data_IF_913902689854
#
_entry.id   IF_913902689854
#
_cell.length_a   1.000
_cell.length_b   1.000
_cell.length_c   1.000
_cell.angle_alpha   90.00
_cell.angle_beta   90.00
_cell.angle_gamma   90.00
#
_symmetry.space_group_name_H-M   'P 1'
#
loop_
_entity.id
_entity.type
_entity.pdbx_description
1 polymer ?
#
# COMPACT_ATOMS: atom_id res chain seq x y z
N UNK A 1 -42.88 70.21 -17.61
CA UNK A 1 -42.52 69.48 -18.27
C UNK A 1 -41.37 68.40 -17.87
N UNK A 2 -41.35 67.51 -18.36
CA UNK A 2 -40.20 66.27 -18.56
C UNK A 2 -39.14 65.86 -17.82
N UNK A 3 -38.65 64.82 -17.46
CA UNK A 3 -38.85 63.85 -17.89
C UNK A 3 -37.78 62.97 -17.46
N UNK A 4 -37.90 61.57 -17.25
CA UNK A 4 -36.48 60.58 -16.80
C UNK A 4 -36.57 60.26 -15.34
N UNK A 5 -37.11 58.68 -15.03
CA UNK A 5 -36.88 57.52 -15.78
C UNK A 5 -35.52 56.91 -15.09
N UNK A 6 -35.98 56.01 -13.85
CA UNK A 6 -35.28 54.62 -13.46
C UNK A 6 -34.13 54.10 -14.17
N UNK A 7 -33.59 53.07 -13.25
CA UNK A 7 -32.98 52.11 -12.12
C UNK A 7 -31.73 51.61 -12.18
N UNK A 8 -30.67 51.50 -11.11
CA UNK A 8 -30.35 50.56 -10.75
C UNK A 8 -29.57 50.52 -9.67
N UNK A 9 -29.70 49.11 -8.67
CA UNK A 9 -29.33 48.17 -9.09
C UNK A 9 -29.77 47.19 -7.76
N UNK A 10 -30.03 46.08 -7.64
CA UNK A 10 -29.82 44.71 -6.58
C UNK A 10 -28.58 44.65 -5.47
N UNK A 11 -28.87 43.75 -4.75
CA UNK A 11 -29.56 42.73 -4.85
C UNK A 11 -29.87 42.05 -2.89
N UNK A 12 -30.86 41.47 -2.06
CA UNK A 12 -30.81 40.46 -1.57
C UNK A 12 -29.99 39.40 -0.94
N UNK A 13 -29.47 39.47 0.19
CA UNK A 13 -28.98 38.06 0.88
C UNK A 13 -29.81 37.31 1.13
N UNK A 14 -29.98 36.14 0.28
CA UNK A 14 -30.69 35.07 0.54
C UNK A 14 -29.71 33.70 0.21
N UNK A 15 -29.59 33.17 1.54
CA UNK A 15 -29.09 32.25 2.67
C UNK A 15 -29.63 31.18 1.67
N UNK A 16 -29.08 30.31 0.26
CA UNK A 16 -29.05 29.35 -0.21
C UNK A 16 -28.31 27.97 0.23
N UNK A 17 -29.09 27.78 1.69
CA UNK A 17 -28.21 26.43 2.02
C UNK A 17 -28.21 25.04 1.28
N UNK A 18 -27.75 25.15 0.42
CA UNK A 18 -27.30 23.82 -0.42
C UNK A 18 -27.14 22.53 0.50
N UNK A 19 -28.51 22.37 0.46
CA UNK A 19 -28.67 20.77 1.15
C UNK A 19 -28.26 19.76 0.01
N UNK A 20 -27.11 19.25 0.01
CA UNK A 20 -27.21 18.27 -1.22
C UNK A 20 -27.63 16.98 -0.83
N UNK A 21 -28.56 16.30 -1.20
CA UNK A 21 -28.84 14.97 -1.21
C UNK A 21 -27.75 14.23 -2.03
N UNK A 22 -27.52 13.03 -1.42
CA UNK A 22 -26.59 11.89 -1.36
C UNK A 22 -27.25 11.35 -2.52
N UNK A 23 -26.64 11.19 -3.53
CA UNK A 23 -26.84 10.60 -4.89
C UNK A 23 -27.13 9.22 -4.72
N UNK A 24 -28.17 8.70 -5.24
CA UNK A 24 -28.42 6.54 -5.16
C UNK A 24 -27.41 6.69 -6.53
N UNK A 25 -26.45 5.21 -5.47
CA UNK A 25 -25.92 4.16 -6.79
C UNK A 25 -24.15 5.11 -6.87
N UNK A 26 -23.42 5.11 -5.27
CA UNK A 26 -22.17 5.28 -5.87
C UNK A 26 -21.86 3.65 -5.69
N UNK A 27 -21.54 2.79 -6.29
CA UNK A 27 -21.23 1.11 -6.30
C UNK A 27 -19.83 1.47 -6.08
N UNK A 28 -19.68 1.01 -4.84
CA UNK A 28 -18.37 0.79 -4.18
C UNK A 28 -17.42 -0.26 -4.56
N UNK A 29 -16.87 -0.42 -5.39
CA UNK A 29 -15.98 -1.79 -5.68
C UNK A 29 -14.89 -1.78 -4.75
N UNK A 30 -15.26 -2.60 -3.87
CA UNK A 30 -14.00 -2.89 -2.66
C UNK A 30 -12.64 -2.94 -3.25
N UNK A 31 -11.41 -2.49 -2.77
CA UNK A 31 -10.13 -2.50 -3.32
C UNK A 31 -9.60 -4.14 -2.72
N UNK A 32 -9.25 -4.12 -3.45
CA UNK A 32 -8.31 -5.81 -3.28
C UNK A 32 -6.91 -5.48 -2.93
N UNK A 33 -6.35 -6.28 -1.91
CA UNK A 33 -4.73 -5.84 -1.54
C UNK A 33 -4.14 -7.79 -1.38
N UNK A 34 -2.96 -7.68 -1.79
CA UNK A 34 -1.86 -8.50 -2.07
C UNK A 34 -1.12 -8.25 -1.24
N UNK A 35 -0.77 -9.72 -0.71
CA UNK A 35 0.55 -9.82 0.16
C UNK A 35 1.39 -11.03 -0.46
N UNK A 36 2.92 -10.23 -0.83
CA UNK A 36 3.61 -11.56 -1.49
C UNK A 36 4.19 -11.93 -0.74
N UNK A 37 4.38 -13.48 -0.40
CA UNK A 37 5.27 -14.23 0.62
C UNK A 37 6.03 -15.89 -0.20
N UNK A 38 6.84 -16.58 0.72
CA UNK A 38 6.93 -17.47 0.35
C UNK A 38 6.37 -18.45 1.63
N UNK A 39 5.77 -17.83 2.34
CA UNK A 39 5.17 -18.56 3.47
C UNK A 39 4.02 -19.71 2.61
N UNK A 40 3.66 -20.80 3.67
CA UNK A 40 2.48 -21.25 3.00
C UNK A 40 1.75 -21.34 4.36
N UNK A 41 0.40 -20.26 3.84
CA UNK A 41 -0.55 -19.93 4.29
C UNK A 41 -2.06 -20.30 3.77
N UNK A 42 -3.30 -20.59 4.41
CA UNK A 42 -4.52 -20.78 4.33
C UNK A 42 -5.62 -19.58 4.74
N UNK A 43 -6.42 -19.75 3.79
CA UNK A 43 -7.82 -19.24 4.34
C UNK A 43 -8.12 -18.99 5.49
N UNK A 44 -8.15 -17.69 5.91
CA UNK A 44 -8.54 -17.44 7.55
C UNK A 44 -7.54 -17.02 8.54
N UNK A 45 -5.77 -17.40 8.17
CA UNK A 45 -4.89 -17.28 8.41
C UNK A 45 -4.55 -15.60 8.50
N UNK A 46 -3.97 -14.82 9.83
CA UNK A 46 -3.20 -14.08 9.91
C UNK A 46 -1.82 -14.26 9.60
N UNK A 47 -1.70 -13.07 9.13
CA UNK A 47 -0.37 -12.45 8.83
C UNK A 47 0.12 -11.88 9.65
N UNK A 48 0.76 -12.02 10.72
CA UNK A 48 1.47 -11.09 12.54
C UNK A 48 2.25 -9.95 11.97
N UNK A 49 2.33 -9.17 12.60
CA UNK A 49 4.05 -8.13 12.42
C UNK A 49 4.59 -9.21 13.69
N UNK A 50 6.09 -9.12 13.16
CA UNK A 50 6.91 -9.90 14.08
C UNK A 50 7.33 -10.79 13.63
N UNK A 51 7.40 -11.19 12.35
CA UNK A 51 8.12 -11.77 11.32
C UNK A 51 9.85 -11.20 11.00
N UNK A 52 11.15 -12.15 10.65
CA UNK A 52 12.16 -11.78 9.76
C UNK A 52 11.87 -10.67 8.87
N UNK A 53 12.33 -9.73 8.54
CA UNK A 53 12.61 -8.67 7.61
C UNK A 53 13.11 -9.76 6.40
N UNK A 54 12.47 -9.68 5.34
CA UNK A 54 12.91 -10.14 4.01
C UNK A 54 14.12 -9.31 3.36
N UNK A 55 14.28 -8.07 3.49
CA UNK A 55 15.44 -7.00 3.50
C UNK A 55 16.12 -6.52 4.58
N UNK A 56 17.45 -6.31 3.99
CA UNK A 56 18.73 -6.01 4.97
C UNK A 56 18.67 -7.05 5.89
N UNK A 57 19.42 -6.87 7.36
CA UNK A 57 20.16 -7.90 8.62
C UNK A 57 19.07 -9.03 8.76
N UNK A 58 17.95 -9.12 8.45
CA UNK A 58 17.00 -9.86 8.86
C UNK A 58 16.18 -9.34 10.13
N UNK A 59 16.39 -8.12 10.29
CA UNK A 59 15.27 -7.75 11.77
C UNK A 59 13.92 -8.26 11.97
N UNK A 60 13.72 -7.82 13.68
CA UNK A 60 11.80 -8.44 13.26
C UNK A 60 11.49 -6.80 12.82
N UNK A 61 10.31 -7.78 11.86
CA UNK A 61 9.53 -6.55 11.29
C UNK A 61 8.17 -6.01 12.22
N UNK A 62 8.00 -4.75 12.19
CA UNK A 62 7.48 -4.11 13.19
C UNK A 62 6.54 -4.13 12.09
N UNK A 63 5.94 -4.45 11.41
CA UNK A 63 5.12 -3.85 10.23
C UNK A 63 4.53 -5.54 9.60
N UNK A 64 3.58 -5.50 9.02
CA UNK A 64 2.76 -6.58 7.87
C UNK A 64 2.64 -5.51 6.43
N UNK A 65 3.21 -6.42 5.27
CA UNK A 65 3.06 -5.41 3.74
C UNK A 65 2.01 -5.87 3.06
N UNK A 66 1.45 -4.83 2.64
CA UNK A 66 0.59 -5.49 1.37
C UNK A 66 0.65 -4.27 -0.01
N UNK A 67 -0.29 -4.62 -1.38
CA UNK A 67 -0.26 -3.58 -2.37
C UNK A 67 -1.71 -4.04 -2.54
N UNK A 68 -1.95 -2.48 -3.47
CA UNK A 68 -3.25 -2.38 -4.14
C UNK A 68 -2.97 -2.62 -5.74
N UNK A 69 -1.44 -3.31 -5.96
CA UNK A 69 -1.04 -3.55 -7.21
C UNK A 69 -0.67 -4.92 -7.28
N UNK A 70 -0.94 -5.76 -8.51
CA UNK A 70 -0.47 -6.96 -8.50
C UNK A 70 1.21 -6.94 -8.42
N UNK A 71 1.60 -6.22 -9.64
CA UNK A 71 2.97 -5.90 -9.90
C UNK A 71 3.85 -6.12 -8.60
N UNK A 72 3.33 -5.22 -7.53
CA UNK A 72 4.52 -4.73 -6.37
C UNK A 72 4.17 -6.34 -5.38
N UNK A 73 2.98 -6.84 -5.43
CA UNK A 73 2.57 -8.27 -4.62
C UNK A 73 3.92 -9.23 -5.35
N UNK A 74 3.77 -9.70 -6.61
CA UNK A 74 4.99 -10.08 -7.57
C UNK A 74 6.01 -9.88 -6.77
N UNK A 75 6.48 -8.98 -6.82
CA UNK A 75 8.05 -8.41 -6.09
C UNK A 75 8.62 -8.74 -5.09
N UNK A 76 7.12 -8.68 -4.19
CA UNK A 76 7.15 -9.54 -2.69
C UNK A 76 7.29 -10.59 -2.37
N UNK A 77 6.26 -11.23 -3.58
CA UNK A 77 6.31 -12.96 -3.60
C UNK A 77 7.72 -13.53 -3.82
N UNK A 78 8.53 -13.10 -4.89
CA UNK A 78 9.54 -13.14 -5.60
C UNK A 78 11.05 -13.03 -4.59
N UNK A 79 10.68 -11.50 -4.05
CA UNK A 79 12.11 -11.30 -2.88
C UNK A 79 11.96 -12.08 -1.80
N UNK A 80 10.88 -12.21 -1.50
CA UNK A 80 10.76 -12.79 0.14
C UNK A 80 12.16 -14.19 0.59
N UNK A 81 11.88 -13.87 1.89
CA UNK A 81 13.34 -14.86 2.26
C UNK A 81 12.25 -16.45 2.32
N UNK A 82 13.39 -17.45 1.72
CA UNK A 82 13.17 -18.44 2.63
C UNK A 82 13.13 -19.88 1.19
N UNK A 83 12.92 -20.84 1.46
CA UNK A 83 12.85 -21.47 0.40
C UNK A 83 11.56 -22.15 -0.34
N UNK A 84 10.91 -21.62 0.45
CA UNK A 84 9.41 -21.95 -0.28
C UNK A 84 8.97 -21.03 -1.98
N UNK A 85 8.18 -21.92 -2.45
CA UNK A 85 7.24 -21.23 -3.86
C UNK A 85 6.83 -20.06 -3.46
N UNK A 86 7.31 -18.58 -4.36
CA UNK A 86 6.67 -17.65 -3.80
C UNK A 86 5.48 -18.18 -4.58
N UNK A 87 4.17 -17.15 -3.73
CA UNK A 87 2.85 -16.89 -3.57
C UNK A 87 2.26 -15.66 -3.31
N UNK A 88 1.19 -15.54 -4.16
CA UNK A 88 0.61 -14.46 -3.84
C UNK A 88 -0.94 -14.50 -3.29
N UNK A 89 -1.34 -13.99 -1.90
CA UNK A 89 -2.33 -14.12 -0.94
C UNK A 89 -3.08 -12.68 -1.48
N UNK A 90 -4.54 -12.86 -1.32
CA UNK A 90 -5.39 -11.98 -1.34
C UNK A 90 -5.84 -11.58 0.04
N UNK A 91 -5.72 -10.55 0.62
CA UNK A 91 -5.67 -10.00 1.91
C UNK A 91 -6.96 -9.13 2.43
N UNK A 92 -7.10 -9.11 3.43
CA UNK A 92 -8.29 -8.23 3.79
C UNK A 92 -7.38 -7.08 5.22
N UNK A 93 -7.08 -6.35 5.52
CA UNK A 93 -6.46 -5.76 6.71
C UNK A 93 -7.23 -5.55 7.48
N UNK A 94 -6.81 -6.00 9.19
CA UNK A 94 -7.79 -5.90 9.90
C UNK A 94 -7.90 -4.63 10.68
N UNK A 95 -6.76 -3.58 10.12
CA UNK A 95 -6.53 -2.30 10.95
C UNK A 95 -6.26 -1.32 10.05
N UNK A 96 -5.55 -0.38 10.29
CA UNK A 96 -5.46 0.96 9.79
C UNK A 96 -4.15 0.54 8.54
N UNK A 97 -4.37 1.00 7.26
CA UNK A 97 -2.76 0.80 6.48
C UNK A 97 -2.44 2.00 6.28
N UNK A 98 -1.29 2.23 6.55
CA UNK A 98 -0.20 3.21 5.60
C UNK A 98 0.69 2.93 4.63
N UNK A 99 0.81 4.23 4.17
CA UNK A 99 1.71 4.25 2.90
C UNK A 99 2.83 3.68 3.51
N UNK A 100 3.97 2.89 2.48
CA UNK A 100 4.96 1.95 2.77
C UNK A 100 6.00 3.22 2.41
N UNK A 101 6.72 3.48 3.40
CA UNK A 101 8.22 4.43 3.20
C UNK A 101 9.13 4.18 2.50
N UNK A 102 9.22 2.66 2.18
CA UNK A 102 10.31 2.11 1.38
C UNK A 102 10.21 2.66 -0.18
N UNK A 103 8.43 2.12 -0.72
CA UNK A 103 8.20 2.85 -2.02
C UNK A 103 7.64 3.88 -1.65
N UNK A 104 7.43 4.56 -1.08
CA UNK A 104 6.85 5.95 -0.89
C UNK A 104 7.83 7.48 -1.06
N UNK A 105 7.48 8.14 -2.36
CA UNK A 105 8.06 9.45 -2.29
C UNK A 105 9.87 9.15 -2.57
N UNK A 106 10.11 8.11 -3.22
CA UNK A 106 11.55 7.80 -3.35
C UNK A 106 12.20 7.69 -4.76
N UNK A 107 11.55 7.22 -5.30
CA UNK A 107 12.08 7.06 -6.98
C UNK A 107 10.77 8.46 -7.78
N UNK A 108 9.85 8.23 -7.09
CA UNK A 108 8.87 8.88 -7.89
C UNK A 108 7.68 9.63 -6.80
N UNK A 109 6.99 10.71 -7.00
CA UNK A 109 6.36 11.24 -6.05
C UNK A 109 5.04 10.22 -5.71
N UNK A 110 4.76 10.41 -4.44
CA UNK A 110 3.52 10.06 -4.04
C UNK A 110 3.79 8.18 -3.96
N UNK A 111 2.52 7.40 -3.82
CA UNK A 111 2.69 5.93 -3.66
C UNK A 111 2.09 5.11 -5.17
N UNK A 112 2.76 5.42 -6.31
CA UNK A 112 2.41 4.86 -7.55
C UNK A 112 2.52 3.48 -7.82
N UNK A 113 2.80 2.62 -6.49
CA UNK A 113 3.15 1.28 -6.23
C UNK A 113 1.92 0.34 -5.58
N UNK A 114 1.10 1.71 -4.65
CA UNK A 114 0.11 1.82 -3.99
C UNK A 114 0.89 0.47 -2.92
N UNK A 115 1.96 0.36 -2.21
CA UNK A 115 2.38 -0.49 -1.46
C UNK A 115 1.82 0.49 -0.28
N UNK A 116 1.78 -0.32 0.90
CA UNK A 116 1.21 0.02 2.23
C UNK A 116 2.13 -1.38 3.47
N UNK A 117 1.70 -0.58 5.00
CA UNK A 117 2.03 -1.49 5.61
C UNK A 117 0.83 -1.10 6.55
N UNK A 118 0.92 -2.23 8.32
CA UNK A 118 -0.01 -2.38 9.11
C UNK A 118 0.86 -2.84 10.03
N UNK A 119 0.03 -2.26 11.03
CA UNK A 119 0.53 -2.59 12.61
C UNK A 119 -0.41 -3.52 13.19
N UNK A 120 -1.32 -4.03 12.10
CA UNK A 120 -2.28 -5.09 12.88
C UNK A 120 -2.13 -6.08 11.71
N UNK A 121 -2.83 -7.34 12.05
CA UNK A 121 -2.80 -8.43 10.86
C UNK A 121 -3.00 -7.86 9.55
N UNK A 122 -2.86 -8.68 8.77
CA UNK A 122 -3.73 -9.20 7.66
C UNK A 122 -4.24 -10.77 7.73
N UNK A 123 -5.29 -10.44 7.23
CA UNK A 123 -6.21 -11.86 7.04
C UNK A 123 -6.47 -12.27 5.67
N UNK A 124 -5.62 -13.87 5.71
CA UNK A 124 -5.76 -14.00 4.26
C UNK A 124 -7.24 -14.44 3.81
N UNK A 125 -7.99 -14.05 2.55
CA UNK A 125 -9.23 -14.34 2.14
C UNK A 125 -9.09 -15.01 1.07
N UNK A 126 -7.94 -15.55 0.46
CA UNK A 126 -7.55 -16.46 -0.82
C UNK A 126 -5.98 -16.69 -1.38
N UNK A 127 -6.14 -17.05 -2.42
CA UNK A 127 -5.00 -17.11 -3.06
C UNK A 127 -4.92 -17.30 -3.97
N UNK A 128 -4.19 -16.35 -4.86
CA UNK A 128 -4.15 -15.73 -6.01
C UNK A 128 -3.37 -17.12 -6.95
N UNK A 129 -3.65 -18.06 -7.69
CA UNK A 129 -3.01 -19.01 -8.57
C UNK A 129 -2.23 -18.60 -9.60
N UNK A 130 -2.58 -17.72 -10.44
CA UNK A 130 -2.45 -17.37 -11.44
C UNK A 130 -1.94 -15.96 -11.93
N UNK A 131 -0.73 -15.59 -11.89
CA UNK A 131 0.01 -15.05 -11.70
C UNK A 131 1.12 -14.95 -12.56
N UNK A 132 1.60 -14.13 -13.57
CA UNK A 132 2.96 -14.34 -14.54
C UNK A 132 4.59 -13.02 -13.63
N UNK A 133 5.51 -13.94 -12.99
CA UNK A 133 6.96 -13.31 -12.15
C UNK A 133 8.25 -12.40 -13.38
N UNK A 134 8.28 -12.20 -13.12
CA UNK A 134 9.29 -11.37 -13.63
C UNK A 134 9.97 -11.94 -14.59
N UNK A 135 10.80 -11.94 -15.79
CA UNK A 135 12.09 -12.80 -16.42
C UNK A 135 13.03 -13.09 -15.42
N UNK A 136 13.33 -13.93 -15.72
CA UNK A 136 14.77 -14.52 -14.61
C UNK A 136 15.50 -13.51 -14.70
N UNK A 137 15.94 -12.95 -16.01
CA UNK A 137 17.10 -11.52 -15.99
C UNK A 137 16.75 -10.42 -15.22
N UNK A 138 15.59 -9.92 -15.20
CA UNK A 138 14.76 -9.09 -14.25
C UNK A 138 14.40 -9.55 -12.54
N UNK A 139 14.39 -10.42 -12.62
CA UNK A 139 14.62 -11.30 -11.27
C UNK A 139 15.68 -10.95 -10.52
N UNK A 140 16.85 -11.64 -11.26
CA UNK A 140 18.16 -12.02 -10.89
C UNK A 140 18.85 -10.42 -10.54
N UNK A 141 18.94 -9.64 -11.62
CA UNK A 141 19.62 -8.27 -11.66
C UNK A 141 18.63 -7.10 -10.17
N UNK A 142 17.35 -7.71 -9.29
CA UNK A 142 16.95 -7.52 -8.75
C UNK A 142 17.32 -7.69 -7.49
N UNK A 143 17.50 -9.02 -7.52
CA UNK A 143 18.24 -9.45 -6.32
C UNK A 143 19.94 -9.55 -6.15
N UNK A 144 20.43 -9.08 -7.30
CA UNK A 144 22.09 -8.69 -6.78
C UNK A 144 21.64 -7.84 -6.47
N UNK A 145 20.99 -6.77 -7.14
CA UNK A 145 20.85 -5.24 -6.20
C UNK A 145 20.32 -5.27 -4.72
N UNK A 146 19.25 -5.75 -4.40
CA UNK A 146 18.78 -6.25 -2.80
C UNK A 146 20.31 -6.41 -1.90
N UNK A 147 20.77 -7.78 -2.38
CA UNK A 147 22.03 -7.93 -2.22
C UNK A 147 23.28 -7.21 -1.61
N UNK A 148 23.40 -6.23 -2.79
CA UNK A 148 24.11 -5.21 -2.44
C UNK A 148 23.99 -4.04 -1.87
N UNK A 149 22.32 -3.81 -1.71
CA UNK A 149 21.92 -3.19 -0.79
C UNK A 149 22.43 -3.66 0.46
N UNK A 150 22.27 -5.01 0.96
CA UNK A 150 22.42 -5.25 2.33
C UNK A 150 24.05 -5.70 2.51
N UNK A 151 24.93 -5.55 1.38
CA UNK A 151 26.46 -5.68 1.56
C UNK A 151 26.50 -4.12 2.35
N UNK A 152 26.37 -2.91 1.91
CA UNK A 152 26.81 -1.50 2.25
C UNK A 152 25.74 -1.18 3.44
N UNK A 153 25.26 -2.09 4.41
CA UNK A 153 24.32 -1.59 5.59
C UNK A 153 22.83 -0.77 5.01
N UNK A 154 22.49 -1.20 4.15
CA UNK A 154 21.03 -0.29 3.64
C UNK A 154 20.57 -0.92 4.12
N UNK A 155 19.31 -0.53 4.91
CA UNK A 155 18.06 -1.48 5.83
C UNK A 155 16.67 -0.50 5.64
N UNK A 156 15.70 -1.29 5.33
CA UNK A 156 14.30 -1.26 5.21
C UNK A 156 14.15 0.09 6.05
N UNK A 157 13.36 1.67 5.97
CA UNK A 157 13.36 2.63 7.05
C UNK A 157 12.32 2.25 8.05
N UNK A 158 11.73 1.13 8.15
CA UNK A 158 10.81 0.69 9.10
C UNK A 158 11.64 0.14 10.08
N UNK A 159 12.55 -0.86 9.89
CA UNK A 159 13.41 -1.61 10.66
C UNK A 159 14.86 -0.76 11.48
N UNK A 160 14.37 0.71 11.22
CA UNK A 160 15.33 1.54 12.57
C UNK A 160 14.75 1.92 13.32
N UNK A 161 15.14 1.49 14.67
CA UNK A 161 15.01 2.02 16.15
C UNK A 161 14.53 2.64 15.94
N UNK A 162 13.18 2.79 16.66
CA UNK A 162 12.15 4.32 16.69
C UNK A 162 13.50 4.90 17.70
N UNK A 163 13.69 6.35 17.27
CA UNK A 163 14.53 7.21 17.80
C UNK A 163 14.15 7.31 18.90
N UNK A 164 14.99 6.82 20.38
CA UNK A 164 14.32 6.97 21.82
C UNK A 164 14.31 8.39 21.73
N UNK A 165 13.27 8.95 22.32
CA UNK A 165 12.80 10.30 22.10
C UNK A 165 13.52 10.19 23.85
N UNK A 166 14.81 10.82 24.32
CA UNK A 166 14.90 11.66 25.10
C UNK A 166 14.30 13.09 25.33
#
# INVERSE_FOLDING_TARGET
MTSGAHPQGEPADADLAVTASPSPLAFVVPTLYFHGTRAQLQAGDLIEPGYTSNFGSGRIANHVYCSATLDAAVWGAELAAGEGIPRIYIVEPTGALHDDPNLTDKKFPGNPTKSYRSSDPLRVIGELWEWQGHSPEVLQAMQDNVARLAAIGVEAEDDLPLASNQ
#
